data_IF_428023877400
#
_entry.id   IF_428023877400
#
_cell.length_a   1.000
_cell.length_b   1.000
_cell.length_c   1.000
_cell.angle_alpha   90.00
_cell.angle_beta   90.00
_cell.angle_gamma   90.00
#
_symmetry.space_group_name_H-M   'P 1'
#
loop_
_entity.id
_entity.type
_entity.pdbx_description
1 polymer ?
#
# COMPACT_ATOMS: atom_id res chain seq x y z
N UNK A 1 -27.50 0.32 -9.50
CA UNK A 1 -26.31 1.28 -9.00
C UNK A 1 -26.12 0.90 -8.11
N UNK A 2 -24.57 0.48 -7.81
CA UNK A 2 -24.25 -0.60 -7.08
C UNK A 2 -23.91 1.25 -5.59
N UNK A 3 -24.99 1.23 -4.90
CA UNK A 3 -24.59 2.37 -3.98
C UNK A 3 -23.33 2.07 -3.03
N UNK A 4 -22.01 3.09 -2.82
CA UNK A 4 -21.12 2.75 -2.30
C UNK A 4 -21.61 2.56 -0.87
N UNK A 5 -20.87 1.61 -0.04
CA UNK A 5 -21.05 1.11 1.19
C UNK A 5 -20.47 1.96 2.12
N UNK A 6 -19.68 2.65 2.08
CA UNK A 6 -19.39 4.24 2.58
C UNK A 6 -20.79 5.29 2.52
N UNK A 7 -21.36 5.24 1.74
CA UNK A 7 -23.07 5.86 2.30
C UNK A 7 -23.97 5.27 3.30
N UNK A 8 -24.22 4.09 3.38
CA UNK A 8 -24.68 3.53 3.90
C UNK A 8 -24.18 2.81 5.35
N UNK A 9 -23.08 3.69 5.65
CA UNK A 9 -22.61 3.13 7.31
C UNK A 9 -22.84 4.99 8.14
N UNK A 10 -22.59 5.93 7.08
CA UNK A 10 -23.47 7.84 7.27
C UNK A 10 -24.91 7.22 7.79
N UNK A 11 -25.86 6.49 7.46
CA UNK A 11 -27.27 6.69 8.32
C UNK A 11 -27.07 5.80 9.53
N UNK A 12 -25.97 5.24 9.48
CA UNK A 12 -25.85 4.50 11.05
C UNK A 12 -24.97 5.27 12.12
N UNK A 13 -24.08 6.20 11.67
CA UNK A 13 -23.72 6.65 12.64
C UNK A 13 -23.20 8.05 13.16
N UNK A 14 -25.13 8.14 13.95
CA UNK A 14 -25.86 9.67 14.49
C UNK A 14 -24.90 9.31 15.84
N UNK A 15 -24.28 9.02 16.33
CA UNK A 15 -23.85 9.21 17.66
C UNK A 15 -21.86 9.10 17.34
N UNK A 16 -21.31 8.36 16.30
CA UNK A 16 -19.93 8.28 16.51
C UNK A 16 -19.08 9.67 15.25
N UNK A 17 -18.23 9.70 16.01
CA UNK A 17 -17.51 10.93 15.59
C UNK A 17 -16.40 11.00 14.31
N UNK A 18 -16.29 8.97 14.06
CA UNK A 18 -15.45 9.00 12.87
C UNK A 18 -16.67 8.43 11.86
N UNK A 19 -16.55 8.47 10.42
CA UNK A 19 -16.99 7.85 9.47
C UNK A 19 -15.89 7.15 8.87
N UNK A 20 -15.96 5.78 10.29
CA UNK A 20 -14.63 4.85 9.82
C UNK A 20 -15.71 3.82 8.48
N UNK A 21 -15.03 3.23 7.09
CA UNK A 21 -15.55 2.74 6.46
C UNK A 21 -15.42 0.94 7.04
N UNK A 22 -14.68 0.92 8.09
CA UNK A 22 -14.52 -0.41 8.18
C UNK A 22 -14.68 -0.58 9.68
N UNK A 23 -15.32 -1.63 10.47
CA UNK A 23 -15.44 -1.76 12.15
C UNK A 23 -14.00 -1.70 12.71
N UNK A 24 -13.07 -0.83 12.65
CA UNK A 24 -11.49 -0.99 13.00
C UNK A 24 -11.96 -0.90 14.89
N UNK A 25 -13.03 -0.29 15.45
CA UNK A 25 -13.23 -0.76 16.87
C UNK A 25 -13.09 -2.28 17.05
N UNK A 26 -13.84 -2.91 16.35
CA UNK A 26 -13.59 -4.28 16.97
C UNK A 26 -12.33 -5.10 17.01
N UNK A 27 -11.39 -4.17 16.55
CA UNK A 27 -9.90 -5.06 16.81
C UNK A 27 -9.39 -5.11 18.16
N UNK A 28 -8.77 -6.42 18.29
CA UNK A 28 -7.70 -6.32 19.42
C UNK A 28 -7.06 -5.44 19.22
N UNK A 29 -6.74 -4.35 19.75
CA UNK A 29 -5.19 -3.43 20.37
C UNK A 29 -4.37 -3.89 21.57
N UNK A 30 -3.43 -4.07 21.07
CA UNK A 30 -1.90 -4.49 21.84
C UNK A 30 -1.01 -3.18 22.01
N UNK A 31 0.06 -3.45 22.85
CA UNK A 31 0.99 -2.14 23.10
C UNK A 31 1.98 -2.57 22.33
N UNK A 32 2.59 -3.88 21.84
CA UNK A 32 3.48 -3.59 20.71
C UNK A 32 3.19 -4.31 19.90
N UNK A 33 3.88 -4.06 18.42
CA UNK A 33 3.31 -5.39 17.01
C UNK A 33 3.31 -6.39 17.36
N UNK A 34 2.65 -7.25 16.54
CA UNK A 34 2.83 -8.78 16.87
C UNK A 34 4.04 -9.66 16.28
N UNK A 35 4.95 -8.51 15.28
CA UNK A 35 6.09 -8.91 14.77
C UNK A 35 7.17 -8.18 15.78
N UNK A 36 7.85 -9.08 16.57
CA UNK A 36 9.38 -8.86 17.56
C UNK A 36 10.07 -7.60 16.85
N UNK A 37 10.22 -7.03 16.86
CA UNK A 37 11.21 -5.69 16.32
C UNK A 37 12.10 -5.75 17.62
N UNK A 38 13.60 -5.82 17.13
CA UNK A 38 14.80 -5.53 18.17
C UNK A 38 15.63 -4.48 16.99
N UNK A 39 14.81 -2.79 17.64
CA UNK A 39 15.40 -1.67 17.63
C UNK A 39 16.99 -1.55 17.22
N UNK A 40 17.71 -2.34 18.19
CA UNK A 40 19.58 -1.68 18.43
C UNK A 40 19.92 -2.73 17.07
N UNK A 41 19.05 -3.61 15.93
CA UNK A 41 19.30 -4.14 14.87
C UNK A 41 18.80 -4.19 13.97
N UNK A 42 18.15 -3.03 14.01
CA UNK A 42 17.36 -2.06 12.77
C UNK A 42 18.37 -0.85 12.43
N UNK A 43 18.40 -0.99 11.16
CA UNK A 43 19.49 -0.02 10.59
C UNK A 43 18.21 0.82 9.80
N UNK A 44 18.83 1.88 9.36
CA UNK A 44 18.06 3.03 8.52
C UNK A 44 18.58 2.49 6.73
N UNK A 45 17.80 1.48 6.21
CA UNK A 45 17.93 1.35 5.26
C UNK A 45 18.72 2.37 3.90
N UNK A 46 19.09 2.42 3.08
CA UNK A 46 19.22 2.85 1.75
C UNK A 46 18.28 2.72 0.86
N UNK A 47 17.56 3.74 0.48
CA UNK A 47 15.92 3.51 -0.71
C UNK A 47 16.79 2.72 -1.89
N UNK A 48 18.27 3.35 -2.50
CA UNK A 48 18.76 2.60 -3.98
C UNK A 48 18.89 1.26 -3.58
N UNK A 49 18.79 0.72 -2.44
CA UNK A 49 18.94 -1.00 -2.44
C UNK A 49 17.68 -1.95 -2.56
N UNK A 50 16.59 -1.41 -2.92
CA UNK A 50 15.38 -2.15 -3.49
C UNK A 50 15.69 -2.35 -4.60
N UNK A 51 14.96 -3.68 -5.06
CA UNK A 51 14.89 -4.36 -6.08
C UNK A 51 14.93 -4.10 -7.20
N UNK A 52 13.92 -3.08 -7.85
CA UNK A 52 13.87 -2.02 -8.90
C UNK A 52 14.52 -1.67 -9.35
N UNK A 53 15.31 -0.75 -7.87
CA UNK A 53 16.03 0.47 -7.98
C UNK A 53 17.84 -0.45 -8.72
N UNK A 54 17.47 -1.03 -8.23
CA UNK A 54 19.07 -2.35 -8.44
C UNK A 54 18.88 -3.00 -10.03
N UNK A 55 17.51 -2.89 -9.62
CA UNK A 55 17.45 -3.79 -11.61
C UNK A 55 17.67 -2.31 -12.69
N UNK A 56 16.87 -1.68 -12.71
CA UNK A 56 17.33 -0.16 -13.20
C UNK A 56 18.92 0.41 -13.49
N UNK A 57 19.28 0.11 -12.53
CA UNK A 57 20.84 0.38 -12.27
C UNK A 57 21.81 -0.07 -12.76
N UNK A 58 21.34 -2.07 -13.26
CA UNK A 58 21.91 -2.71 -13.98
C UNK A 58 22.52 -3.99 -12.95
N UNK A 59 22.27 -3.78 -11.66
CA UNK A 59 22.68 -4.60 -10.50
C UNK A 59 22.35 -6.40 -11.36
N UNK A 60 21.43 -6.80 -12.13
CA UNK A 60 21.07 -7.97 -12.41
C UNK A 60 21.13 -8.06 -13.80
N UNK A 61 22.46 -7.23 -14.27
CA UNK A 61 23.11 -8.00 -14.89
C UNK A 61 22.06 -6.62 -17.05
N UNK A 62 22.69 -6.50 -17.71
CA UNK A 62 22.14 -5.65 -18.84
C UNK A 62 21.03 -6.01 -19.38
N UNK A 63 20.28 -7.40 -19.83
CA UNK A 63 19.36 -8.10 -19.98
C UNK A 63 18.06 -7.76 -19.21
N UNK A 64 18.41 -8.01 -17.35
CA UNK A 64 17.41 -7.25 -16.51
C UNK A 64 17.25 -5.72 -16.48
N UNK A 65 18.54 -5.22 -16.89
CA UNK A 65 18.05 -3.40 -17.31
C UNK A 65 17.27 -2.96 -18.30
N UNK A 66 17.40 -3.38 -19.77
CA UNK A 66 16.80 -3.76 -20.36
C UNK A 66 15.21 -4.15 -20.47
N UNK A 67 14.63 -5.06 -19.92
CA UNK A 67 13.82 -5.59 -19.20
C UNK A 67 12.93 -4.87 -18.81
N UNK A 68 13.44 -4.15 -17.66
CA UNK A 68 13.16 -3.16 -16.84
C UNK A 68 12.71 -1.71 -16.97
N UNK A 69 13.33 -1.61 -18.13
CA UNK A 69 12.94 0.02 -19.03
C UNK A 69 11.17 -0.10 -19.97
N UNK A 70 11.26 -1.63 -20.08
CA UNK A 70 10.00 -2.15 -20.69
C UNK A 70 8.84 -2.46 -19.82
N UNK A 71 9.45 -2.51 -18.48
CA UNK A 71 8.83 -3.36 -17.54
C UNK A 71 7.28 -2.72 -17.47
N UNK A 72 6.60 -1.85 -17.73
CA UNK A 72 5.36 -0.89 -17.76
C UNK A 72 5.18 -1.06 -19.41
N UNK A 73 5.48 -0.72 -20.19
CA UNK A 73 4.71 -0.51 -21.73
C UNK A 73 5.30 -1.58 -22.82
N UNK A 74 4.89 -3.21 -21.87
CA UNK A 74 5.17 -3.96 -22.35
C UNK A 74 4.13 -4.36 -23.65
N UNK A 75 2.77 -3.98 -22.97
CA UNK A 75 1.64 -3.64 -24.20
C UNK A 75 1.44 -2.35 -24.95
N UNK A 76 1.31 -2.06 -25.43
CA UNK A 76 0.33 -0.16 -25.89
C UNK A 76 -0.51 0.13 -24.86
N UNK A 77 -1.52 -0.47 -24.91
CA UNK A 77 -2.79 -0.53 -23.94
C UNK A 77 -2.60 -0.55 -22.31
N UNK A 78 -1.59 -1.25 -22.07
CA UNK A 78 -0.87 -1.28 -20.26
C UNK A 78 0.09 -0.49 -20.34
N UNK A 79 0.40 0.00 -21.35
CA UNK A 79 1.43 1.49 -21.18
C UNK A 79 0.93 2.33 -20.96
N UNK A 80 -0.47 3.10 -21.44
CA UNK A 80 -0.97 4.16 -21.56
C UNK A 80 -2.08 4.08 -20.35
N UNK A 81 -2.77 2.76 -19.61
CA UNK A 81 -3.40 2.14 -18.78
C UNK A 81 -2.46 2.83 -17.22
N UNK A 82 -1.37 2.52 -17.33
CA UNK A 82 -0.46 2.52 -16.06
C UNK A 82 0.26 4.35 -16.13
N UNK A 83 0.49 4.78 -17.29
CA UNK A 83 1.22 6.20 -17.31
C UNK A 83 -0.30 7.08 -16.82
N UNK A 84 -1.94 6.68 -17.17
CA UNK A 84 -2.73 7.53 -17.07
C UNK A 84 -2.93 7.33 -15.11
N UNK A 85 -3.09 5.63 -14.83
CA UNK A 85 -2.93 5.49 -13.51
C UNK A 85 -2.01 5.91 -12.24
N UNK A 86 -0.66 5.83 -13.23
CA UNK A 86 0.61 6.58 -12.24
C UNK A 86 0.71 8.05 -12.71
N UNK A 87 0.02 9.02 -13.10
CA UNK A 87 0.17 10.42 -13.46
C UNK A 87 0.39 10.71 -12.38
N UNK A 88 -0.49 10.89 -11.04
CA UNK A 88 0.32 11.27 -9.57
C UNK A 88 0.91 10.85 -8.58
N UNK A 89 1.60 9.82 -8.93
CA UNK A 89 2.79 9.19 -8.05
C UNK A 89 4.24 9.96 -8.80
N UNK A 90 4.31 10.63 -9.81
CA UNK A 90 5.36 11.36 -10.29
C UNK A 90 5.50 12.77 -10.04
N UNK A 91 4.88 12.62 -8.77
CA UNK A 91 4.32 14.10 -8.01
C UNK A 91 5.66 14.49 -7.03
N UNK A 92 6.68 14.58 -7.89
CA UNK A 92 8.33 14.61 -7.19
C UNK A 92 8.66 16.27 -7.32
N UNK A 93 8.39 16.81 -5.99
CA UNK A 93 9.21 18.18 -5.95
C UNK A 93 9.38 19.01 -6.67
N UNK A 94 8.48 19.63 -7.91
CA UNK A 94 8.13 20.47 -8.20
C UNK A 94 6.67 20.74 -7.80
N UNK A 95 6.84 22.32 -7.20
CA UNK A 95 5.32 22.54 -6.98
C UNK A 95 4.37 22.61 -8.10
N UNK A 96 3.64 21.49 -8.54
CA UNK A 96 2.69 21.61 -9.22
C UNK A 96 1.60 22.23 -8.81
N UNK A 97 1.46 23.56 -9.04
CA UNK A 97 0.44 24.39 -8.43
C UNK A 97 -0.80 24.31 -9.68
N UNK A 98 -2.33 24.79 -9.50
CA UNK A 98 -3.25 25.40 -10.33
C UNK A 98 -2.65 25.76 -11.58
N UNK A 99 -1.39 25.88 -12.05
CA UNK A 99 -0.60 26.43 -13.40
C UNK A 99 -0.87 25.58 -14.15
N UNK A 100 -0.57 23.98 -13.66
CA UNK A 100 -0.73 22.86 -14.21
C UNK A 100 -2.13 22.36 -14.88
N UNK A 101 -3.65 23.10 -14.24
CA UNK A 101 -4.60 23.09 -14.51
C UNK A 101 -4.89 24.03 -15.72
N UNK A 102 -3.67 24.94 -16.49
CA UNK A 102 -3.94 25.68 -17.04
C UNK A 102 -4.12 27.05 -16.93
N UNK A 103 -3.83 27.90 -15.64
CA UNK A 103 -3.93 28.76 -15.06
C UNK A 103 -2.07 29.48 -15.27
N UNK A 104 -2.15 30.91 -15.19
CA UNK A 104 -1.00 31.41 -15.28
C UNK A 104 -0.37 31.42 -14.25
N UNK A 105 1.32 31.02 -13.50
CA UNK A 105 2.00 31.34 -12.62
C UNK A 105 1.44 32.28 -11.69
N UNK A 106 1.19 33.22 -12.25
CA UNK A 106 0.84 34.60 -11.25
C UNK A 106 -0.63 34.54 -10.71
N UNK A 107 -1.04 33.30 -10.86
CA UNK A 107 -3.18 33.52 -10.76
C UNK A 107 -2.81 32.34 -9.59
N UNK A 108 -1.63 31.83 -9.25
CA UNK A 108 -2.08 30.66 -8.53
C UNK A 108 -1.46 31.06 -6.88
N UNK A 109 -1.62 31.05 -6.14
CA UNK A 109 -1.47 31.29 -4.75
C UNK A 109 0.12 30.45 -4.56
N UNK A 110 1.13 31.65 -4.15
CA UNK A 110 2.25 30.82 -3.41
C UNK A 110 2.58 29.65 -2.77
N UNK A 111 1.60 29.30 -2.06
CA UNK A 111 1.12 28.78 -0.82
C UNK A 111 0.40 27.21 -1.51
N UNK A 112 -0.11 27.44 -2.58
CA UNK A 112 -1.24 26.18 -3.06
C UNK A 112 0.31 25.30 -4.09
N UNK A 113 0.45 24.55 -3.13
CA UNK A 113 1.81 23.42 -4.08
C UNK A 113 1.22 22.00 -3.72
N UNK A 114 1.34 21.10 -4.77
CA UNK A 114 1.05 19.38 -4.68
C UNK A 114 2.26 18.91 -4.09
N UNK A 115 3.45 19.81 -3.62
CA UNK A 115 4.76 19.42 -3.54
C UNK A 115 4.60 18.36 -2.43
N UNK A 116 5.10 17.49 -1.81
CA UNK A 116 5.33 16.72 -0.74
C UNK A 116 6.08 17.95 0.58
N UNK A 117 6.61 18.80 -0.45
CA UNK A 117 6.90 19.78 0.88
C UNK A 117 6.57 21.07 0.53
N UNK A 118 6.25 22.17 1.61
CA UNK A 118 5.59 23.26 1.18
C UNK A 118 5.87 23.92 2.18
N UNK A 119 5.23 25.57 2.36
CA UNK A 119 5.14 26.40 3.01
C UNK A 119 4.34 25.95 4.64
N UNK A 120 5.49 26.06 5.46
CA UNK A 120 4.09 26.19 6.93
C UNK A 120 3.86 27.47 7.25
N UNK A 121 2.38 28.02 7.62
CA UNK A 121 1.92 28.97 7.94
C UNK A 121 2.20 29.49 9.01
N UNK A 122 3.12 31.01 9.27
CA UNK A 122 3.43 31.39 9.99
C UNK A 122 2.44 31.40 11.62
N UNK A 123 0.95 31.24 12.15
CA UNK A 123 0.27 31.11 12.91
C UNK A 123 -0.25 29.92 12.86
N UNK A 124 -0.11 29.41 13.98
CA UNK A 124 -1.16 27.72 14.08
C UNK A 124 -2.59 27.96 14.59
N UNK A 125 -3.62 27.37 13.68
CA UNK A 125 -4.24 27.58 14.41
C UNK A 125 -4.75 27.23 15.70
N UNK A 126 -6.04 27.92 15.75
CA UNK A 126 -6.24 27.90 17.65
C UNK A 126 -7.05 26.68 18.37
N UNK A 127 -7.33 25.56 17.39
CA UNK A 127 -8.11 24.50 17.86
C UNK A 127 -7.05 23.13 17.45
N UNK A 128 -4.92 23.57 17.54
CA UNK A 128 -4.63 22.34 17.21
C UNK A 128 -3.77 21.37 18.84
N UNK A 129 -4.17 22.24 19.72
CA UNK A 129 -3.88 21.98 20.96
C UNK A 129 -3.80 20.80 21.23
N UNK A 130 -5.00 19.79 21.02
CA UNK A 130 -6.06 19.33 21.60
C UNK A 130 -5.43 17.60 20.48
N UNK A 131 -4.57 16.60 21.07
CA UNK A 131 -4.16 15.99 20.36
C UNK A 131 -5.38 14.74 19.79
N UNK A 132 -6.50 14.06 20.55
CA UNK A 132 -7.49 13.43 20.39
C UNK A 132 -8.33 13.80 19.43
N UNK A 133 -8.97 15.59 19.63
CA UNK A 133 -9.17 15.88 18.87
C UNK A 133 -8.63 16.11 17.05
N UNK A 134 -7.61 16.00 17.63
CA UNK A 134 -6.55 16.91 15.81
C UNK A 134 -6.29 15.19 15.31
N UNK A 135 -5.93 14.37 16.17
CA UNK A 135 -5.96 13.06 15.64
C UNK A 135 -7.47 12.48 14.62
N UNK A 136 -8.86 12.80 15.69
CA UNK A 136 -9.95 12.42 14.56
C UNK A 136 -9.97 12.96 13.38
N UNK A 137 -10.09 14.64 13.55
CA UNK A 137 -10.06 15.47 12.99
C UNK A 137 -8.93 15.14 11.35
N UNK A 138 -8.46 14.55 11.69
CA UNK A 138 -7.12 14.58 10.67
C UNK A 138 -7.83 13.26 9.63
N UNK A 139 -8.12 11.85 10.86
CA UNK A 139 -8.73 10.97 10.06
C UNK A 139 -10.42 11.02 9.32
N UNK A 140 -10.82 11.90 9.62
CA UNK A 140 -12.27 12.21 9.37
C UNK A 140 -11.99 13.04 7.30
N UNK A 141 -10.96 13.64 7.89
CA UNK A 141 -10.26 14.47 6.46
C UNK A 141 -9.70 13.76 5.37
N UNK A 142 -9.10 12.87 5.57
CA UNK A 142 -8.58 11.86 5.11
C UNK A 142 -9.82 10.88 4.45
N UNK A 143 -10.10 10.48 5.08
CA UNK A 143 -11.89 9.73 4.84
C UNK A 143 -12.82 10.48 3.87
N UNK A 144 -12.41 11.77 3.98
CA UNK A 144 -13.17 12.80 2.96
C UNK A 144 -12.60 12.77 1.64
N UNK A 145 -11.36 12.86 1.63
CA UNK A 145 -10.60 12.52 0.74
C UNK A 145 -10.27 11.47 0.15
N UNK A 146 -11.19 10.33 0.64
CA UNK A 146 -11.62 9.03 -0.07
C UNK A 146 -10.00 7.65 0.35
N UNK A 147 -9.72 7.81 1.74
CA UNK A 147 -8.65 7.23 1.96
C UNK A 147 -9.63 6.04 2.53
N UNK A 148 -9.43 4.77 2.12
CA UNK A 148 -9.61 3.17 3.12
C UNK A 148 -9.58 2.98 4.26
N UNK A 149 -8.54 3.32 4.47
CA UNK A 149 -8.07 3.22 6.09
C UNK A 149 -6.73 4.44 6.29
N UNK A 150 -6.98 4.71 7.99
CA UNK A 150 -6.04 5.75 8.05
C UNK A 150 -5.50 5.50 9.93
N UNK A 151 -4.61 5.04 10.47
CA UNK A 151 -3.77 5.40 11.67
C UNK A 151 -2.77 6.33 11.57
N UNK A 152 -2.39 6.30 12.78
CA UNK A 152 -1.74 7.26 13.49
C UNK A 152 -0.55 6.48 14.23
N UNK A 153 0.70 6.55 14.17
CA UNK A 153 1.62 6.70 15.30
C UNK A 153 2.51 7.67 15.24
N UNK A 154 3.73 7.70 16.65
CA UNK A 154 4.94 7.94 16.55
C UNK A 154 5.94 7.71 15.24
N UNK A 155 6.58 8.52 14.76
CA UNK A 155 7.41 8.21 14.17
C UNK A 155 8.62 7.42 14.27
N UNK A 156 8.64 5.91 14.31
CA UNK A 156 9.90 5.36 14.47
C UNK A 156 11.55 5.56 14.06
N UNK A 157 12.08 5.79 14.45
CA UNK A 157 13.26 6.92 13.71
C UNK A 157 13.93 5.51 13.02
N UNK A 158 13.98 4.61 13.48
CA UNK A 158 14.66 3.38 12.27
C UNK A 158 13.47 3.15 10.89
N UNK A 159 12.18 3.50 10.90
CA UNK A 159 12.01 3.71 9.78
C UNK A 159 12.02 4.99 8.98
N UNK A 160 12.38 5.92 9.13
CA UNK A 160 13.08 6.75 8.10
C UNK A 160 14.82 6.23 7.50
N UNK A 161 14.43 6.39 6.32
CA UNK A 161 15.45 6.04 5.29
C UNK A 161 16.85 6.54 5.64
N UNK A 162 17.89 6.08 5.41
CA UNK A 162 19.08 6.91 5.82
C UNK A 162 19.53 7.96 4.39
N UNK A 163 19.34 7.66 3.27
CA UNK A 163 19.67 8.31 2.02
C UNK A 163 18.83 8.11 0.96
N UNK A 164 18.00 9.37 0.37
CA UNK A 164 17.42 9.57 -0.63
C UNK A 164 17.49 8.37 -1.95
N UNK A 165 16.66 8.18 -2.29
CA UNK A 165 16.64 7.39 -3.44
C UNK A 165 17.15 8.10 -5.02
N UNK A 166 16.80 9.17 -5.11
CA UNK A 166 16.70 10.48 -6.28
C UNK A 166 18.06 10.71 -6.28
N UNK A 167 19.06 11.15 -5.29
CA UNK A 167 20.09 11.48 -5.33
C UNK A 167 21.07 11.43 -4.80
N UNK A 168 20.65 10.22 -4.05
CA UNK A 168 21.91 9.55 -3.00
C UNK A 168 22.05 10.46 -1.51
N UNK A 169 21.23 11.61 -1.42
CA UNK A 169 21.52 12.53 -0.20
C UNK A 169 21.48 11.57 1.43
N UNK A 170 22.17 12.22 2.25
CA UNK A 170 21.40 11.93 3.16
C UNK A 170 19.83 12.34 3.79
N UNK A 171 19.02 11.66 4.41
CA UNK A 171 17.83 12.38 5.14
C UNK A 171 17.52 12.79 6.40
N UNK A 172 17.42 13.78 6.34
CA UNK A 172 17.24 14.32 7.57
C UNK A 172 15.74 14.95 7.85
N UNK A 173 15.04 13.83 8.42
CA UNK A 173 13.54 14.13 8.92
C UNK A 173 13.52 13.75 10.49
N UNK A 174 12.73 15.06 11.25
CA UNK A 174 12.82 15.29 12.40
C UNK A 174 11.58 15.20 12.98
N UNK A 175 9.98 14.84 12.24
CA UNK A 175 8.91 14.89 12.36
C UNK A 175 8.69 13.53 13.70
N UNK A 176 7.81 14.28 14.46
CA UNK A 176 7.27 13.41 15.12
C UNK A 176 6.38 11.64 15.43
N UNK A 177 4.97 12.72 14.13
CA UNK A 177 4.34 11.87 14.52
C UNK A 177 4.00 11.17 13.03
N UNK A 178 3.17 9.86 12.60
CA UNK A 178 3.61 10.00 11.28
C UNK A 178 1.82 8.88 10.91
N UNK A 179 1.22 9.82 10.02
CA UNK A 179 -0.46 9.16 9.51
C UNK A 179 -0.27 8.58 8.18
N UNK A 180 -0.34 7.29 8.59
CA UNK A 180 -0.65 6.35 7.62
C UNK A 180 -1.66 6.30 7.01
N UNK A 181 -1.81 6.27 5.71
CA UNK A 181 -3.25 6.21 4.48
C UNK A 181 -3.31 4.75 3.92
N UNK A 182 -4.23 3.88 3.94
CA UNK A 182 -4.26 2.93 2.94
C UNK A 182 -5.38 2.95 2.08
N UNK A 183 -4.95 2.45 0.78
CA UNK A 183 -6.32 2.79 -0.21
C UNK A 183 -6.16 1.50 -1.22
N UNK A 184 -7.42 0.80 -0.81
CA UNK A 184 -8.01 -0.79 -1.60
C UNK A 184 -7.43 -0.51 -3.02
N UNK A 185 -6.82 -1.98 -3.53
CA UNK A 185 -6.75 -2.16 -4.91
C UNK A 185 -8.11 -2.66 -5.57
N UNK A 186 -9.04 -2.91 -5.24
CA UNK A 186 -10.37 -3.44 -5.36
C UNK A 186 -10.13 -4.99 -5.68
N UNK A 187 -10.69 -5.58 -5.02
CA UNK A 187 -10.84 -7.33 -4.82
C UNK A 187 -11.18 -7.67 -6.39
N UNK A 188 -12.42 -7.07 -6.99
CA UNK A 188 -12.61 -7.78 -8.60
C UNK A 188 -11.55 -7.44 -9.34
N UNK A 189 -10.46 -6.62 -9.37
CA UNK A 189 -9.49 -6.79 -9.80
C UNK A 189 -8.24 -7.79 -10.18
N UNK A 190 -8.55 -7.51 -8.39
CA UNK A 190 -6.79 -8.07 -8.07
C UNK A 190 -7.30 -9.99 -8.07
N UNK A 191 -8.22 -10.09 -8.22
CA UNK A 191 -8.66 -11.66 -8.20
C UNK A 191 -8.48 -12.41 -9.64
N UNK A 192 -8.28 -11.43 -10.87
CA UNK A 192 -8.02 -11.63 -11.97
C UNK A 192 -6.93 -12.01 -12.24
N UNK A 193 -5.54 -11.31 -11.65
CA UNK A 193 -4.14 -11.68 -11.96
C UNK A 193 -3.99 -12.80 -12.13
N UNK A 194 -2.94 -13.20 -12.80
CA UNK A 194 -2.68 -14.36 -13.27
C UNK A 194 -1.22 -14.70 -12.58
N UNK A 195 -0.43 -13.44 -12.81
CA UNK A 195 0.92 -13.32 -12.45
C UNK A 195 1.79 -13.03 -13.39
N UNK A 196 0.89 -13.47 -14.65
CA UNK A 196 1.77 -12.93 -16.59
C UNK A 196 1.34 -12.01 -17.30
N UNK A 197 0.21 -11.13 -16.43
CA UNK A 197 -0.08 -9.76 -17.17
C UNK A 197 0.37 -8.72 -16.16
N UNK A 198 -0.34 -7.40 -17.05
CA UNK A 198 -0.65 -6.76 -15.94
C UNK A 198 -0.87 -5.49 -15.25
N UNK A 199 -1.91 -6.71 -14.96
CA UNK A 199 -3.51 -6.17 -14.40
C UNK A 199 -2.46 -5.17 -12.76
N UNK A 200 -1.53 -6.63 -12.37
CA UNK A 200 -1.07 -6.18 -10.85
C UNK A 200 -0.30 -4.31 -10.57
N UNK A 201 0.49 -4.65 -11.65
CA UNK A 201 1.11 -3.01 -12.07
C UNK A 201 -0.34 -1.66 -12.19
N UNK A 202 -1.43 -1.76 -13.27
CA UNK A 202 -1.66 -0.80 -13.44
C UNK A 202 -2.88 -0.87 -11.61
N UNK A 203 -3.73 -1.71 -11.39
CA UNK A 203 -3.80 -1.11 -10.26
C UNK A 203 -2.94 -0.64 -8.80
N UNK A 204 -1.68 -1.24 -8.75
CA UNK A 204 -0.84 -0.52 -8.20
C UNK A 204 -0.72 0.85 -8.09
N UNK A 205 -0.22 1.07 -9.35
CA UNK A 205 0.04 2.44 -9.97
C UNK A 205 -1.85 3.39 -9.33
N UNK A 206 -2.29 2.96 -10.23
CA UNK A 206 -3.71 3.67 -9.55
C UNK A 206 -4.01 3.85 -8.26
N UNK A 207 -3.57 3.15 -7.10
CA UNK A 207 -4.02 3.16 -5.68
C UNK A 207 -2.61 3.76 -4.97
N UNK A 208 -1.47 4.13 -5.73
CA UNK A 208 -0.34 5.37 -5.63
C UNK A 208 -0.83 6.30 -5.81
N UNK A 209 -1.23 6.95 -6.76
CA UNK A 209 -1.49 8.17 -7.75
C UNK A 209 -2.45 8.75 -6.80
N UNK A 210 -3.96 7.87 -5.89
CA UNK A 210 -4.45 8.06 -5.11
C UNK A 210 -4.19 8.33 -3.72
N UNK A 211 -3.45 7.96 -3.29
CA UNK A 211 -2.40 7.58 -1.91
C UNK A 211 -1.99 8.90 -2.11
N UNK A 212 -0.99 8.70 -3.31
CA UNK A 212 0.10 10.30 -3.36
C UNK A 212 -1.16 11.67 -3.02
N UNK A 213 -2.12 11.45 -4.04
CA UNK A 213 -3.09 12.68 -4.08
C UNK A 213 -3.36 13.23 -2.69
N UNK A 214 -4.23 11.89 -1.85
CA UNK A 214 -4.55 12.27 -1.11
C UNK A 214 -3.34 12.67 0.33
N UNK A 215 -2.35 12.29 0.55
CA UNK A 215 -0.94 12.41 0.95
C UNK A 215 -0.22 13.83 1.02
N UNK A 216 -0.64 14.14 -0.37
CA UNK A 216 0.17 15.72 -0.52
C UNK A 216 -0.87 16.29 0.10
N UNK A 217 -2.20 16.39 -0.60
CA UNK A 217 -3.66 17.50 0.07
C UNK A 217 -3.41 17.39 1.59
N UNK A 218 -3.54 16.36 2.50
CA UNK A 218 -3.28 16.19 4.24
C UNK A 218 -2.42 17.24 4.47
N UNK A 219 -0.83 17.28 4.25
CA UNK A 219 0.21 17.34 3.94
C UNK A 219 0.18 18.95 3.88
N UNK A 220 -0.24 19.52 3.22
CA UNK A 220 -0.48 20.61 2.67
C UNK A 220 -1.22 21.26 3.60
N UNK A 221 -2.77 20.66 3.88
CA UNK A 221 -3.60 20.86 4.63
C UNK A 221 -2.82 21.66 6.36
N UNK A 222 -2.26 20.65 6.56
CA UNK A 222 -1.51 20.60 7.87
C UNK A 222 -0.59 21.74 8.28
N UNK A 223 0.04 22.20 7.18
CA UNK A 223 0.76 23.49 6.93
C UNK A 223 0.47 24.37 7.34
N UNK A 224 -0.85 24.32 6.49
CA UNK A 224 -1.70 25.41 6.70
C UNK A 224 -2.49 25.65 7.90
N UNK A 225 -2.70 24.78 8.67
CA UNK A 225 -2.32 24.63 10.43
C UNK A 225 -1.39 25.46 11.06
N UNK A 226 -0.45 25.72 10.81
CA UNK A 226 0.98 26.07 11.33
C UNK A 226 1.45 25.07 11.43
N UNK A 227 1.59 23.82 11.17
CA UNK A 227 2.75 22.22 11.46
C UNK A 227 3.07 21.92 10.07
N UNK A 228 4.86 21.75 10.36
CA UNK A 228 5.48 21.14 9.54
C UNK A 228 5.13 19.70 9.13
N UNK A 229 4.57 19.54 7.69
CA UNK A 229 4.02 18.13 7.38
C UNK A 229 4.84 17.77 6.13
N UNK A 230 5.24 16.53 5.65
CA UNK A 230 5.64 15.52 4.46
C UNK A 230 5.03 14.80 4.23
N UNK A 231 4.23 15.23 2.79
CA UNK A 231 3.68 13.63 2.35
C UNK A 231 4.76 12.70 1.66
N UNK A 232 4.70 10.99 1.81
CA UNK A 232 5.37 10.27 1.46
C UNK A 232 4.74 9.42 0.76
N UNK A 233 5.30 9.14 -0.81
CA UNK A 233 4.43 8.64 -1.63
C UNK A 233 4.97 7.56 -2.63
N UNK A 234 4.55 6.86 -2.92
CA UNK A 234 4.98 6.04 -4.66
C UNK A 234 6.60 6.25 -4.46
N UNK A 235 6.73 6.94 -5.64
CA UNK A 235 8.01 7.14 -5.43
C UNK A 235 9.06 8.40 -4.77
N UNK A 236 8.53 8.95 -4.17
CA UNK A 236 9.49 10.03 -3.23
C UNK A 236 8.86 9.95 -1.50
N UNK A 237 9.35 8.26 -1.12
CA UNK A 237 9.39 7.95 0.46
C UNK A 237 10.55 8.19 0.82
N UNK A 238 10.87 9.15 2.08
CA UNK A 238 12.02 8.61 2.59
C UNK A 238 11.53 8.19 4.54
N UNK A 239 10.57 7.08 4.01
CA UNK A 239 10.20 6.26 5.71
C UNK A 239 9.73 5.28 4.70
N UNK A 240 10.09 4.20 5.72
CA UNK A 240 9.77 2.72 5.36
C UNK A 240 8.40 2.48 6.01
N UNK A 241 7.41 1.64 5.18
CA UNK A 241 6.09 1.48 5.01
C UNK A 241 5.61 0.95 6.15
N UNK A 242 6.05 -0.33 6.24
CA UNK A 242 5.86 -1.80 7.02
C UNK A 242 5.66 -1.17 9.11
N UNK A 243 6.92 -0.69 9.29
CA UNK A 243 7.01 -0.45 10.73
C UNK A 243 5.97 0.70 11.01
N UNK A 244 5.82 1.66 10.35
CA UNK A 244 4.80 2.39 10.06
C UNK A 244 2.92 1.82 10.10
N UNK A 245 3.19 1.29 9.26
CA UNK A 245 1.76 0.28 9.39
C UNK A 245 1.46 -0.42 10.52
N UNK A 246 2.70 -0.89 10.97
CA UNK A 246 2.45 -2.01 12.67
C UNK A 246 2.10 -0.95 13.75
N UNK A 247 3.06 -0.01 13.99
CA UNK A 247 2.57 1.32 14.96
C UNK A 247 1.55 1.59 14.99
N UNK A 248 1.06 2.25 13.59
CA UNK A 248 -0.72 2.84 13.49
C UNK A 248 -1.63 1.91 13.78
N UNK A 249 -1.69 0.81 14.00
CA UNK A 249 -2.34 -0.34 14.19
C UNK A 249 -3.39 -0.84 12.80
N UNK A 250 -3.18 -0.72 11.65
CA UNK A 250 -3.02 -1.24 10.41
C UNK A 250 -3.08 -2.36 9.73
N UNK A 251 -2.25 -3.16 10.56
CA UNK A 251 -2.77 -4.86 10.37
C UNK A 251 -1.02 -5.17 11.05
N UNK A 252 -0.74 -6.62 10.46
CA UNK A 252 -0.03 -7.30 10.80
C UNK A 252 1.17 -7.67 9.81
N UNK A 253 2.07 -8.10 9.90
CA UNK A 253 3.67 -8.61 8.89
C UNK A 253 2.94 -9.69 8.65
N UNK A 254 3.20 -10.01 7.12
CA UNK A 254 2.25 -11.55 6.68
C UNK A 254 3.37 -12.48 6.34
N UNK A 255 3.08 -13.53 5.93
CA UNK A 255 4.29 -14.10 4.88
C UNK A 255 4.70 -14.15 3.94
N UNK A 256 3.77 -13.21 3.12
CA UNK A 256 4.54 -12.30 1.92
C UNK A 256 5.87 -11.48 1.96
N UNK A 257 6.32 -11.84 3.40
CA UNK A 257 7.94 -11.03 3.87
C UNK A 257 7.41 -9.11 3.90
N UNK A 258 8.23 -8.76 3.30
CA UNK A 258 7.84 -6.97 3.47
C UNK A 258 6.60 -6.29 3.37
N UNK A 259 5.57 -7.51 3.60
CA UNK A 259 4.44 -7.05 3.60
C UNK A 259 3.55 -7.10 4.50
N UNK A 260 2.40 -5.61 5.39
CA UNK A 260 1.83 -5.81 6.22
C UNK A 260 0.26 -6.31 5.51
N UNK A 261 -0.30 -6.86 6.07
CA UNK A 261 -1.89 -7.64 6.07
C UNK A 261 -2.80 -6.88 6.97
N UNK A 262 -4.00 -6.07 6.25
CA UNK A 262 -5.15 -5.40 6.91
C UNK A 262 -6.16 -6.14 7.38
N UNK A 263 -6.55 -6.25 8.30
CA UNK A 263 -8.15 -7.75 8.58
C UNK A 263 -9.29 -7.68 7.60
N UNK A 264 -9.26 -6.62 6.97
CA UNK A 264 -10.60 -6.13 6.47
C UNK A 264 -10.11 -5.90 4.42
N UNK A 265 -8.58 -5.51 4.08
CA UNK A 265 -8.52 -5.70 2.63
C UNK A 265 -7.52 -6.65 2.32
N UNK A 266 -7.16 -7.13 3.25
CA UNK A 266 -5.88 -8.04 3.20
C UNK A 266 -4.76 -7.61 2.66
N UNK A 267 -3.71 -8.37 1.70
CA UNK A 267 -2.37 -7.50 1.49
C UNK A 267 -2.27 -7.18 0.18
N UNK A 268 -4.07 -6.19 -0.26
CA UNK A 268 -4.27 -5.94 -1.48
C UNK A 268 -4.74 -3.74 -1.43
N UNK A 269 -3.61 -3.91 -0.76
CA UNK A 269 -3.67 -1.80 -0.69
C UNK A 269 -2.22 -1.74 -1.16
N UNK A 270 -2.26 -0.15 -1.48
CA UNK A 270 -1.31 0.74 -1.06
C UNK A 270 -1.42 1.34 0.16
N UNK A 271 -0.01 2.17 0.48
CA UNK A 271 -0.01 3.35 1.48
C UNK A 271 0.69 4.42 0.58
N UNK A 272 0.27 5.35 1.65
CA UNK A 272 0.97 6.87 1.66
C UNK A 272 1.30 7.04 3.24
N UNK A 273 2.32 7.93 3.52
CA UNK A 273 2.84 8.38 4.36
C UNK A 273 2.76 9.80 4.87
N UNK A 274 1.68 10.46 6.02
CA UNK A 274 2.13 12.05 6.04
C UNK A 274 3.07 12.12 7.24
N UNK A 275 4.01 12.34 7.31
CA UNK A 275 4.86 13.21 8.60
C UNK A 275 4.87 14.34 8.93
N UNK A 276 4.79 14.73 10.14
CA UNK A 276 4.38 16.00 10.92
C UNK A 276 4.86 16.14 12.28
N UNK A 277 4.58 17.58 13.04
CA UNK A 277 4.69 17.27 14.19
C UNK A 277 3.65 18.35 14.76
N UNK A 278 2.60 17.85 14.01
CA UNK A 278 0.76 18.34 14.32
C UNK A 278 0.96 17.47 15.77
N UNK A 279 0.39 17.80 17.00
CA UNK A 279 0.16 16.75 17.96
C UNK A 279 -0.88 16.02 17.74
N UNK A 280 -0.79 14.64 17.78
CA UNK A 280 -2.22 14.09 17.11
C UNK A 280 -1.94 12.92 18.53
N UNK A 281 -3.20 12.14 18.72
CA UNK A 281 -2.93 10.86 19.46
C UNK A 281 -3.25 10.33 18.28
N UNK A 282 -2.46 8.99 19.00
CA UNK A 282 -1.62 7.71 18.71
C UNK A 282 -2.81 6.52 18.29
N UNK A 283 -2.89 5.79 17.91
CA UNK A 283 -3.21 4.72 17.57
C UNK A 283 -2.18 3.08 18.45
N UNK A 284 -3.16 2.22 18.78
CA UNK A 284 -2.14 1.14 19.43
C UNK A 284 -1.99 0.13 18.15
N UNK A 285 -1.40 -0.70 17.91
CA UNK A 285 -1.06 -1.72 17.05
C UNK A 285 -1.79 -2.81 17.71
N UNK A 286 -2.25 -3.61 16.57
CA UNK A 286 -3.36 -4.75 16.64
C UNK A 286 -2.70 -6.05 16.22
N UNK A 287 -3.83 -6.98 17.07
CA UNK A 287 -3.57 -8.43 16.95
C UNK A 287 -4.95 -8.70 16.15
N UNK A 288 -5.02 -9.56 15.35
CA UNK A 288 -5.97 -10.36 14.70
C UNK A 288 -5.34 -12.07 14.50
N UNK A 289 -4.42 -12.17 14.80
CA UNK A 289 -3.77 -13.43 15.12
C UNK A 289 -3.36 -14.12 13.42
N UNK A 290 -2.70 -12.90 12.67
CA UNK A 290 -2.34 -13.36 11.50
C UNK A 290 -0.85 -13.77 11.54
N UNK A 291 -0.20 -13.46 12.84
CA UNK A 291 1.16 -14.51 12.93
C UNK A 291 0.92 -16.40 12.85
N UNK A 292 0.02 -16.48 13.75
CA UNK A 292 -0.52 -18.12 13.80
C UNK A 292 -1.33 -18.61 12.53
N UNK A 293 -2.20 -17.77 11.96
CA UNK A 293 -2.79 -17.95 10.52
C UNK A 293 -1.55 -18.32 9.05
N UNK A 294 -0.48 -17.31 9.05
CA UNK A 294 0.34 -17.64 8.22
C UNK A 294 1.57 -18.57 8.40
N UNK A 295 1.41 -19.04 9.79
CA UNK A 295 2.30 -20.58 9.98
C UNK A 295 1.59 -21.80 9.29
N UNK A 296 0.20 -21.44 9.62
CA UNK A 296 -0.48 -22.44 9.07
C UNK A 296 -0.46 -22.75 7.69
N UNK A 297 -0.76 -21.43 6.74
CA UNK A 297 -1.51 -21.18 5.64
C UNK A 297 -0.66 -21.86 4.77
N UNK A 298 0.80 -21.16 4.53
CA UNK A 298 1.54 -20.93 3.53
C UNK A 298 1.43 -20.79 1.82
N UNK A 299 -0.31 -20.59 1.21
CA UNK A 299 -0.66 -20.66 -0.04
C UNK A 299 0.07 -19.74 -0.65
N UNK A 300 0.74 -18.27 -0.20
CA UNK A 300 1.43 -17.56 -1.09
C UNK A 300 3.02 -17.66 -1.02
N UNK A 301 3.54 -19.05 -0.30
CA UNK A 301 4.61 -19.43 -0.77
C UNK A 301 4.57 -20.65 -1.39
N UNK A 302 3.33 -21.31 -1.45
CA UNK A 302 3.27 -22.52 -2.35
C UNK A 302 3.34 -21.90 -3.52
N UNK A 303 2.34 -21.11 -3.89
CA UNK A 303 1.74 -20.64 -5.27
C UNK A 303 2.88 -19.41 -5.84
N UNK A 304 3.92 -19.35 -5.13
CA UNK A 304 4.83 -18.29 -5.70
C UNK A 304 5.47 -18.49 -6.83
N UNK A 305 5.31 -17.96 -8.33
CA UNK A 305 5.70 -18.55 -9.40
C UNK A 305 7.57 -18.06 -9.35
N UNK A 306 7.90 -17.41 -8.86
CA UNK A 306 9.47 -17.16 -8.56
C UNK A 306 9.83 -17.95 -7.27
N UNK A 307 9.41 -19.01 -6.70
CA UNK A 307 9.86 -19.81 -5.48
C UNK A 307 10.53 -18.63 -4.32
N UNK A 308 9.95 -17.16 -4.33
CA UNK A 308 10.32 -15.89 -3.51
C UNK A 308 10.35 -15.89 -1.91
N UNK A 309 8.90 -16.65 -1.71
CA UNK A 309 8.25 -16.35 -0.66
C UNK A 309 8.29 -18.07 0.23
N UNK A 310 9.20 -17.82 1.67
CA UNK A 310 9.80 -19.10 1.97
C UNK A 310 8.31 -19.53 2.77
N UNK A 311 8.29 -21.20 2.69
CA UNK A 311 7.44 -21.49 3.60
C UNK A 311 8.44 -22.19 4.87
N UNK A 312 9.22 -21.87 5.28
CA UNK A 312 9.71 -22.14 6.19
C UNK A 312 9.22 -21.23 7.46
N UNK A 313 10.02 -21.31 8.97
CA UNK A 313 10.15 -20.88 9.83
C UNK A 313 10.59 -19.54 9.56
N UNK A 314 10.21 -18.21 10.83
CA UNK A 314 10.52 -16.66 10.68
C UNK A 314 12.01 -17.19 11.41
N UNK A 315 12.80 -15.81 10.53
CA UNK A 315 14.46 -15.81 11.33
C UNK A 315 14.02 -14.60 11.29
N UNK A 316 15.28 -13.82 12.36
CA UNK A 316 15.35 -12.66 12.51
C UNK A 316 16.17 -11.98 11.44
N UNK A 317 15.75 -10.85 10.82
CA UNK A 317 16.46 -10.48 9.72
C UNK A 317 16.46 -8.42 9.92
N UNK A 318 17.56 -8.53 10.15
CA UNK A 318 17.54 -6.17 10.04
C UNK A 318 16.50 -6.13 11.24
N UNK A 319 16.56 -6.86 12.33
CA UNK A 319 15.58 -6.24 14.05
C UNK A 319 14.32 -6.98 13.69
N UNK A 320 13.80 -7.28 12.47
CA UNK A 320 12.54 -8.26 12.54
C UNK A 320 12.18 -9.55 12.19
N UNK A 321 12.06 -10.09 13.00
CA UNK A 321 11.42 -11.39 12.85
C UNK A 321 10.31 -11.61 12.24
N UNK A 322 10.70 -11.95 11.29
CA UNK A 322 9.70 -12.27 9.73
C UNK A 322 10.03 -13.61 9.01
N UNK A 323 9.14 -13.75 8.52
CA UNK A 323 9.38 -14.93 7.19
C UNK A 323 10.15 -14.39 6.10
N UNK A 324 11.47 -15.07 5.58
CA UNK A 324 12.37 -14.62 4.34
C UNK A 324 11.65 -14.50 3.26
N UNK A 325 11.73 -13.61 2.77
CA UNK A 325 11.41 -13.23 1.04
C UNK A 325 12.54 -12.66 0.40
N UNK A 326 13.17 -13.91 -1.04
CA UNK A 326 14.12 -13.09 -1.48
C UNK A 326 13.40 -12.12 -2.51
N UNK A 327 14.06 -11.05 -1.88
CA UNK A 327 13.57 -9.72 -3.10
C UNK A 327 13.97 -9.70 -4.31
N UNK A 328 15.42 -10.47 -4.77
CA UNK A 328 16.17 -10.51 -6.23
C UNK A 328 15.22 -11.22 -7.07
N UNK A 329 14.93 -12.61 -6.48
CA UNK A 329 14.24 -13.80 -7.46
C UNK A 329 12.27 -12.76 -7.49
N UNK A 330 12.18 -12.08 -6.92
CA UNK A 330 10.91 -12.09 -6.97
C UNK A 330 10.80 -10.54 -7.90
N UNK A 331 11.99 -9.82 -7.81
CA UNK A 331 11.77 -8.53 -8.88
C UNK A 331 12.45 -9.23 -9.61
N UNK A 332 13.30 -9.97 -10.70
CA UNK A 332 13.78 -10.67 -11.33
C UNK A 332 12.84 -11.53 -12.00
N UNK A 333 11.88 -11.76 -11.99
CA UNK A 333 10.64 -12.55 -12.24
C UNK A 333 9.81 -11.71 -12.58
N UNK A 334 9.43 -10.81 -11.98
CA UNK A 334 8.17 -9.69 -12.25
C UNK A 334 8.64 -8.99 -13.40
N UNK A 335 10.45 -8.69 -13.63
CA UNK A 335 10.71 -7.64 -14.61
C UNK A 335 10.83 -8.51 -15.72
N UNK A 336 11.84 -9.40 -15.94
CA UNK A 336 12.15 -10.36 -16.93
C UNK A 336 10.58 -11.00 -17.47
N UNK A 337 9.65 -11.36 -16.96
CA UNK A 337 8.54 -11.90 -17.52
C UNK A 337 8.05 -11.33 -18.72
N UNK A 338 8.22 -11.92 -20.16
CA UNK A 338 7.73 -11.97 -21.17
C UNK A 338 6.50 -11.44 -21.69
N UNK A 339 5.32 -12.10 -20.70
CA UNK A 339 3.33 -11.86 -20.96
C UNK A 339 3.26 -10.72 -20.39
N UNK A 340 3.94 -10.20 -19.07
CA UNK A 340 3.53 -9.05 -18.21
C UNK A 340 4.31 -8.39 -17.71
N UNK A 341 4.05 -7.54 -16.58
CA UNK A 341 4.61 -6.58 -15.64
C UNK A 341 4.07 -6.45 -14.25
N UNK A 342 4.98 -6.76 -13.28
CA UNK A 342 4.00 -7.33 -11.74
C UNK A 342 3.57 -8.83 -11.94
N UNK A 343 3.20 -8.82 -10.64
CA UNK A 343 2.49 -10.23 -10.19
C UNK A 343 1.63 -10.55 -10.07
N UNK A 344 1.23 -10.33 -8.62
CA UNK A 344 0.28 -10.27 -7.52
C UNK A 344 -0.40 -11.65 -7.17
N UNK A 345 0.45 -12.33 -7.15
CA UNK A 345 -0.02 -13.75 -7.19
C UNK A 345 -0.56 -14.34 -5.86
N UNK A 346 0.63 -13.71 -4.90
CA UNK A 346 0.84 -13.99 -3.34
C UNK A 346 -0.56 -13.19 -2.42
N UNK A 347 -0.51 -11.84 -3.34
CA UNK A 347 -2.08 -11.36 -3.19
C UNK A 347 -2.78 -11.55 -3.43
N UNK A 348 -3.19 -12.43 -4.41
CA UNK A 348 -5.01 -13.17 -4.92
C UNK A 348 -4.92 -14.20 -4.37
N UNK A 349 -4.13 -15.21 -4.41
CA UNK A 349 -4.05 -16.61 -3.30
C UNK A 349 -4.36 -16.28 -1.51
N UNK A 350 -3.71 -15.22 -1.32
CA UNK A 350 -4.38 -15.15 0.25
C UNK A 350 -5.48 -15.14 0.59
N UNK A 351 -6.13 -15.96 1.94
CA UNK A 351 -7.84 -15.98 2.16
C UNK A 351 -7.74 -14.87 3.05
N UNK A 352 -6.95 -13.80 3.26
CA UNK A 352 -7.49 -12.52 3.50
C UNK A 352 -7.77 -11.84 2.92
N UNK A 353 -7.72 -12.03 1.63
CA UNK A 353 -7.67 -11.41 0.20
C UNK A 353 -9.56 -11.54 -0.63
N UNK A 354 -10.53 -10.86 0.13
CA UNK A 354 -11.71 -11.28 0.24
C UNK A 354 -12.84 -9.81 -0.04
N UNK A 355 -13.96 -10.10 -0.55
CA UNK A 355 -14.76 -8.74 -0.51
C UNK A 355 -15.34 -8.29 0.45
N UNK A 356 -15.81 -7.35 0.82
CA UNK A 356 -16.42 -7.01 1.77
C UNK A 356 -17.87 -6.96 1.85
N UNK A 357 -17.95 -8.62 1.99
CA UNK A 357 -19.88 -9.12 2.18
C UNK A 357 -19.94 -9.52 3.42
N UNK A 358 -21.09 -9.56 3.96
CA UNK A 358 -21.71 -10.23 5.11
C UNK A 358 -21.09 -11.50 5.56
N UNK A 359 -21.36 -12.18 4.32
CA UNK A 359 -20.58 -13.91 4.53
C UNK A 359 -18.93 -13.69 5.00
N UNK A 360 -18.32 -12.86 4.09
CA UNK A 360 -16.85 -12.94 3.88
C UNK A 360 -16.69 -12.00 5.49
N UNK A 361 -17.07 -10.95 6.27
CA UNK A 361 -17.31 -10.51 7.36
C UNK A 361 -16.92 -11.13 8.86
N UNK A 362 -18.39 -12.32 8.39
CA UNK A 362 -18.34 -13.39 9.52
C UNK A 362 -17.15 -14.61 9.46
N UNK A 363 -16.82 -15.13 8.71
CA UNK A 363 -15.26 -16.21 8.49
C UNK A 363 -14.24 -15.01 8.64
N UNK A 364 -14.24 -13.74 8.74
CA UNK A 364 -13.12 -12.74 9.34
C UNK A 364 -12.63 -12.97 10.35
N UNK A 365 -14.30 -12.87 10.64
CA UNK A 365 -14.50 -12.65 12.63
C UNK A 365 -13.97 -13.36 13.35
N UNK A 366 -14.78 -15.02 12.38
CA UNK A 366 -14.67 -16.54 13.47
C UNK A 366 -12.91 -16.51 12.99
N UNK A 367 -12.24 -16.11 12.38
CA UNK A 367 -10.67 -16.60 11.72
C UNK A 367 -9.93 -16.00 13.34
N UNK A 368 -10.46 -14.53 13.08
CA UNK A 368 -9.79 -13.52 14.44
C UNK A 368 -9.53 -14.29 15.46
N UNK A 369 -11.22 -14.69 15.93
CA UNK A 369 -11.74 -15.01 17.63
C UNK A 369 -11.57 -16.45 17.97
N UNK A 370 -11.37 -17.07 16.67
CA UNK A 370 -11.00 -18.82 17.10
C UNK A 370 -10.12 -19.33 16.53
N UNK A 371 -8.87 -19.77 16.97
CA UNK A 371 -7.77 -20.22 16.71
C UNK A 371 -7.43 -21.37 15.89
N UNK A 372 -9.02 -22.60 16.06
CA UNK A 372 -8.95 -23.72 16.02
C UNK A 372 -9.81 -23.12 14.53
N UNK A 373 -10.45 -22.38 14.19
CA UNK A 373 -11.19 -22.19 12.87
C UNK A 373 -10.34 -21.59 11.82
N UNK A 374 -8.83 -21.27 12.33
CA UNK A 374 -8.03 -20.85 10.85
C UNK A 374 -8.04 -21.76 10.19
N UNK A 375 -7.26 -23.49 10.16
CA UNK A 375 -7.26 -24.70 9.08
C UNK A 375 -8.42 -24.67 8.62
N UNK A 376 -9.85 -24.60 8.96
CA UNK A 376 -11.04 -24.16 8.38
C UNK A 376 -10.67 -23.41 7.13
N UNK A 377 -10.43 -22.29 7.69
CA UNK A 377 -10.68 -20.81 7.04
C UNK A 377 -9.96 -21.58 5.47
N UNK A 378 -8.40 -21.78 5.42
CA UNK A 378 -7.85 -22.09 4.57
C UNK A 378 -8.17 -23.14 3.19
N UNK A 379 -9.00 -24.47 4.50
CA UNK A 379 -9.20 -25.60 3.48
C UNK A 379 -10.76 -25.05 2.67
N UNK A 380 -11.29 -24.16 3.20
CA UNK A 380 -12.83 -23.73 2.81
C UNK A 380 -12.30 -22.59 1.65
N UNK A 381 -11.26 -22.05 1.87
CA UNK A 381 -11.03 -20.96 0.85
C UNK A 381 -10.41 -22.16 -0.47
N UNK A 382 -9.75 -23.07 -0.51
CA UNK A 382 -9.23 -24.11 -1.52
C UNK A 382 -11.05 -24.59 -1.99
N UNK A 383 -11.58 -24.88 -1.21
CA UNK A 383 -13.06 -25.83 -1.60
C UNK A 383 -13.66 -24.84 -2.45
N UNK A 384 -13.55 -23.73 -2.33
CA UNK A 384 -14.52 -22.57 -2.97
C UNK A 384 -13.63 -21.69 -4.29
N UNK A 385 -12.45 -22.52 -4.36
CA UNK A 385 -11.90 -22.27 -5.55
C UNK A 385 -10.76 -20.75 -5.78
N UNK A 386 -10.98 -19.82 -4.51
CA UNK A 386 -10.40 -18.76 -4.43
C UNK A 386 -8.98 -19.08 -4.39
N UNK A 387 -8.04 -17.94 -4.81
CA UNK A 387 -7.09 -17.88 -5.13
C UNK A 387 -6.89 -18.54 -6.84
N UNK A 388 -7.64 -18.90 -7.69
CA UNK A 388 -7.63 -19.13 -9.38
C UNK A 388 -8.01 -18.03 -9.73
N UNK A 389 -7.18 -17.47 -10.96
CA UNK A 389 -7.55 -16.44 -11.67
C UNK A 389 -8.87 -16.34 -11.88
N UNK A 390 -9.43 -15.57 -12.25
CA UNK A 390 -11.19 -14.98 -12.84
C UNK A 390 -10.72 -14.12 -14.45
N UNK A 391 -10.89 -14.95 -15.15
CA UNK A 391 -10.39 -14.79 -16.94
C UNK A 391 -11.53 -14.29 -17.51
N UNK A 392 -13.00 -14.32 -16.54
CA UNK A 392 -14.15 -13.64 -17.19
C UNK A 392 -14.23 -12.40 -17.12
N UNK A 393 -13.65 -11.75 -16.20
CA UNK A 393 -13.77 -10.27 -15.87
C UNK A 393 -12.46 -9.55 -16.57
N UNK A 394 -12.00 -10.45 -17.30
CA UNK A 394 -10.51 -9.74 -17.51
C UNK A 394 -9.93 -9.18 -18.90
N UNK A 395 -11.15 -9.72 -19.67
CA UNK A 395 -10.57 -9.99 -21.27
C UNK A 395 -10.46 -7.83 -21.94
N UNK A 396 -11.32 -7.02 -21.24
CA UNK A 396 -10.94 -5.40 -21.60
C UNK A 396 -9.36 -5.00 -20.94
N UNK A 397 -9.43 -5.61 -19.65
CA UNK A 397 -7.74 -5.71 -18.75
C UNK A 397 -6.85 -5.85 -19.59
N UNK A 398 -6.76 -7.07 -20.67
CA UNK A 398 -5.88 -7.81 -20.84
C UNK A 398 -5.74 -8.36 -22.30
N UNK A 399 -5.87 -6.92 -23.17
CA UNK A 399 -5.58 -6.69 -24.31
C UNK A 399 -4.33 -6.68 -24.96
N UNK A 400 -3.53 -7.05 -25.93
CA UNK A 400 -2.53 -7.36 -26.63
C UNK A 400 -2.56 -6.43 -28.52
N UNK A 401 -1.63 -5.82 -28.73
CA UNK A 401 -1.72 -5.57 -30.13
C UNK A 401 -1.09 -6.58 -30.94
N UNK A 402 -1.68 -7.82 -31.95
CA UNK A 402 -1.35 -8.53 -32.69
C UNK A 402 -1.48 -8.48 -34.19
N UNK A 403 -0.74 -8.29 -35.06
CA UNK A 403 -0.84 -8.32 -36.04
C UNK A 403 -1.09 -6.80 -36.53
N UNK A 404 -1.04 -5.91 -35.36
CA UNK A 404 -1.56 -4.16 -35.82
C UNK A 404 -3.23 -3.81 -34.93
N UNK A 405 -4.01 -5.22 -34.94
CA UNK A 405 -5.18 -5.38 -34.51
C UNK A 405 -5.35 -5.21 -33.19
N UNK A 406 -5.77 -4.63 -31.47
CA UNK A 406 -6.42 -4.80 -30.66
C UNK A 406 -7.01 -5.91 -30.49
N UNK A 407 -5.93 -7.21 -29.97
CA UNK A 407 -6.99 -8.39 -29.31
C UNK A 407 -6.67 -8.81 -27.99
N UNK A 408 -7.69 -9.97 -27.68
CA UNK A 408 -7.17 -10.80 -26.06
C UNK A 408 -6.35 -11.74 -26.45
N UNK A 409 -5.44 -11.96 -25.99
CA UNK A 409 -4.10 -12.62 -25.94
C UNK A 409 -4.88 -14.34 -26.29
N UNK A 410 -3.92 -14.52 -27.23
CA UNK A 410 -4.39 -16.45 -27.82
C UNK A 410 -3.86 -17.28 -26.19
N UNK A 411 -3.22 -16.60 -25.89
CA UNK A 411 -2.47 -17.26 -24.89
C UNK A 411 -3.64 -17.62 -23.17
N UNK A 412 -4.97 -17.03 -23.40
CA UNK A 412 -6.22 -17.27 -22.54
C UNK A 412 -6.88 -18.44 -22.65
N UNK A 413 -6.34 -18.94 -24.03
CA UNK A 413 -7.36 -20.30 -24.65
C UNK A 413 -6.95 -21.66 -23.34
N UNK A 414 -4.93 -21.49 -23.16
CA UNK A 414 -4.24 -22.68 -22.42
C UNK A 414 -3.81 -22.19 -21.67
N UNK A 415 -4.41 -21.63 -20.66
CA UNK A 415 -4.35 -20.95 -19.13
C UNK A 415 -5.25 -21.52 -18.42
#
# INVERSE_FOLDING_TARGET
MIRNPRLRNREQANNRHLIDPYPVHTLKRVDQPTTRINEAEVFRQHEQTSGFYRAGRGDFGEHMQQEYRRFVPKYPLSGAMVSMAGALADLVDEPVGMGAAGMPDSAVPKNMSWAPMGQVAEKKAPFTDNPEKMARHIKETAYFLRADLVGICELPVYAIYSHQKQDGKPIHLNHKYAIAILIDQDWHTSRQTSGNDWISNSMSFLAYSTSGFIACMLADYIRRLGYPARAHHAMNYQVAVPPILLWAGLGEMCRIGDIVLNPFLGPRFKAAIVTTDLPLAIDKPIDFGLQDFCAKCKKCATECPSGSISDKDKVMYHGYEKWPVDVDKCTKMRIGNKQGSGCGVCIKVCPWNKPNTLFHRSISWTMRKLPFARRFGVWGDDLLGYGKPDYNHKWWLDLETINGDLQVPNSSKNR
#
